data_IF_368577309543
#
_entry.id   IF_368577309543
#
_cell.length_a   1.000
_cell.length_b   1.000
_cell.length_c   1.000
_cell.angle_alpha   90.00
_cell.angle_beta   90.00
_cell.angle_gamma   90.00
#
_symmetry.space_group_name_H-M   'P 1'
#
loop_
_entity.id
_entity.type
_entity.pdbx_description
1 polymer ?
#
# COMPACT_ATOMS: atom_id res chain seq x y z
N UNK A 1 10.79 -6.63 -8.51
CA UNK A 1 11.02 -6.79 -6.82
C UNK A 1 9.47 -7.86 -7.18
N UNK A 2 9.51 -9.55 -5.90
CA UNK A 2 8.38 -10.32 -5.65
C UNK A 2 7.55 -9.34 -5.06
N UNK A 3 5.83 -10.11 -5.78
CA UNK A 3 4.60 -9.52 -4.89
C UNK A 3 4.87 -10.49 -3.31
N UNK A 4 4.44 -9.71 -2.50
CA UNK A 4 4.15 -10.41 -1.01
C UNK A 4 2.68 -10.11 -0.58
N UNK A 5 2.16 -11.01 -0.29
CA UNK A 5 0.60 -10.91 0.75
C UNK A 5 1.11 -9.68 1.48
N UNK A 6 0.20 -8.52 1.51
CA UNK A 6 -0.57 -7.41 2.03
C UNK A 6 0.45 -5.62 1.47
N UNK A 7 1.33 -6.34 0.96
CA UNK A 7 1.53 -5.08 -0.46
C UNK A 7 0.74 -3.99 -0.78
N UNK A 8 0.90 -2.92 -0.78
CA UNK A 8 0.06 -2.10 -1.21
C UNK A 8 0.48 -1.39 -3.14
N UNK A 9 -0.75 -1.86 -3.48
CA UNK A 9 -0.67 -1.09 -5.06
C UNK A 9 -1.80 -0.84 -5.65
N UNK A 10 -1.28 0.17 -6.53
CA UNK A 10 -2.38 0.91 -7.31
C UNK A 10 -2.55 0.32 -8.92
N UNK A 11 -3.73 0.52 -9.41
CA UNK A 11 -4.19 0.23 -10.36
C UNK A 11 -3.67 1.61 -12.05
N UNK A 12 -2.63 1.12 -12.33
CA UNK A 12 -2.44 2.75 -13.66
C UNK A 12 -3.36 2.82 -14.69
N UNK A 13 -4.58 1.48 -15.09
CA UNK A 13 -5.67 1.85 -16.05
C UNK A 13 -6.95 1.91 -14.98
N UNK A 14 -6.91 1.71 -13.73
CA UNK A 14 -8.32 2.33 -12.61
C UNK A 14 -7.61 3.25 -11.65
N UNK A 15 -7.45 4.51 -12.19
CA UNK A 15 -7.47 5.41 -10.19
C UNK A 15 -8.38 5.25 -9.21
N UNK A 16 -9.35 4.93 -9.98
CA UNK A 16 -10.70 5.36 -8.95
C UNK A 16 -10.65 3.98 -8.17
N UNK A 17 -10.08 2.99 -8.33
CA UNK A 17 -9.99 2.07 -7.38
C UNK A 17 -9.18 2.80 -6.14
N UNK A 18 -8.32 3.37 -6.28
CA UNK A 18 -7.60 3.63 -4.85
C UNK A 18 -6.14 2.33 -5.00
N UNK A 19 -6.19 2.64 -3.66
CA UNK A 19 -5.15 1.85 -2.70
C UNK A 19 -5.47 0.30 -2.83
N UNK A 20 -5.12 -0.79 -2.98
CA UNK A 20 -5.21 -2.11 -3.61
C UNK A 20 -4.20 -2.92 -2.64
N UNK A 21 -4.73 -3.89 -1.96
CA UNK A 21 -3.48 -5.07 -1.23
C UNK A 21 -3.56 -6.72 -1.84
N UNK A 22 -2.80 -6.68 -1.91
CA UNK A 22 -1.97 -8.14 -2.50
C UNK A 22 -2.36 -9.38 -0.84
N UNK A 23 -3.59 -9.68 -1.36
CA UNK A 23 -3.96 -10.60 -0.77
C UNK A 23 -4.11 -12.51 -1.37
N UNK A 24 -4.00 -12.26 -2.43
CA UNK A 24 -3.25 -13.60 -2.96
C UNK A 24 -2.51 -13.58 -4.02
N UNK A 25 -1.64 -14.38 -3.99
CA UNK A 25 -0.32 -14.94 -5.03
C UNK A 25 -0.75 -16.36 -5.88
N UNK A 26 -0.53 -16.30 -7.12
CA UNK A 26 -0.81 -17.73 -7.84
C UNK A 26 0.95 -17.80 -8.76
N UNK A 27 1.08 -18.73 -9.30
CA UNK A 27 2.22 -18.79 -10.45
C UNK A 27 2.12 -17.48 -11.43
N UNK A 28 1.43 -16.83 -11.87
CA UNK A 28 1.06 -16.27 -13.15
C UNK A 28 0.34 -14.66 -12.19
N UNK A 29 -0.79 -15.04 -11.79
CA UNK A 29 -1.55 -13.73 -11.39
C UNK A 29 -1.42 -13.42 -9.78
N UNK A 30 -1.84 -12.35 -9.66
CA UNK A 30 -1.84 -11.74 -8.09
C UNK A 30 -2.96 -11.01 -8.21
N UNK A 31 -3.65 -11.41 -6.80
CA UNK A 31 -5.22 -10.52 -6.70
C UNK A 31 -4.52 -9.99 -5.31
N UNK A 32 -5.53 -8.45 -6.03
CA UNK A 32 -5.15 -7.19 -5.30
C UNK A 32 -7.37 -6.98 -4.56
N UNK A 33 -6.71 -6.90 -3.66
CA UNK A 33 -8.22 -6.21 -2.99
C UNK A 33 -8.24 -4.73 -2.51
N UNK A 34 -9.18 -4.18 -3.07
CA UNK A 34 -9.44 -2.49 -3.27
C UNK A 34 -10.14 -2.36 -1.85
N UNK A 35 -9.92 -2.34 -0.67
CA UNK A 35 -11.06 -1.81 0.56
C UNK A 35 -12.27 -0.64 -0.23
N UNK A 36 -11.38 0.59 -0.93
CA UNK A 36 -12.59 1.54 -1.04
C UNK A 36 -13.90 1.30 -1.76
N UNK A 37 -13.62 -0.04 -2.32
CA UNK A 37 -14.81 -0.46 -3.18
C UNK A 37 -15.32 -1.74 -2.97
N UNK A 38 -14.41 -2.43 -2.23
CA UNK A 38 -14.98 -3.85 -1.67
C UNK A 38 -14.71 -5.16 -2.41
N UNK A 39 -13.68 -5.09 -3.86
CA UNK A 39 -13.96 -5.86 -4.92
C UNK A 39 -12.33 -6.24 -5.13
N UNK A 40 -12.07 -7.03 -5.50
CA UNK A 40 -11.16 -7.96 -6.01
C UNK A 40 -10.96 -7.79 -7.80
N UNK A 41 -9.65 -7.47 -7.75
CA UNK A 41 -8.74 -7.47 -8.90
C UNK A 41 -7.80 -8.27 -9.39
N UNK A 42 -7.77 -9.01 -10.31
CA UNK A 42 -6.88 -10.35 -10.36
C UNK A 42 -5.66 -9.49 -11.92
N UNK A 43 -4.64 -9.56 -11.47
CA UNK A 43 -3.36 -8.90 -12.50
C UNK A 43 -2.76 -10.09 -12.90
N UNK A 44 -1.95 -9.98 -14.11
CA UNK A 44 -1.20 -11.19 -14.42
C UNK A 44 0.55 -10.56 -13.92
N UNK A 45 1.14 -10.87 -12.88
CA UNK A 45 2.78 -11.37 -12.07
C UNK A 45 3.81 -9.94 -13.51
N UNK A 46 3.64 -10.53 -14.22
CA UNK A 46 4.55 -10.03 -15.18
C UNK A 46 3.21 -8.74 -16.15
N UNK A 47 4.25 -7.79 -16.81
CA UNK A 47 3.47 -7.00 -17.76
C UNK A 47 2.17 -6.22 -17.18
N UNK A 48 1.53 -5.98 -15.96
CA UNK A 48 0.62 -5.74 -15.50
C UNK A 48 0.75 -4.29 -15.47
N UNK A 49 -0.14 -3.44 -15.62
CA UNK A 49 -0.58 -2.24 -14.98
C UNK A 49 -0.91 -1.61 -13.89
N UNK A 50 -0.04 -1.86 -12.84
CA UNK A 50 -0.01 -1.99 -11.73
C UNK A 50 1.25 -1.36 -10.69
N UNK A 51 1.22 -0.40 -10.44
CA UNK A 51 2.75 0.09 -9.61
C UNK A 51 2.52 -0.14 -7.82
N UNK A 52 3.35 -0.66 -7.39
CA UNK A 52 3.72 -0.36 -6.31
C UNK A 52 4.00 0.66 -5.40
N UNK A 53 2.66 1.13 -4.08
CA UNK A 53 3.31 2.23 -3.88
C UNK A 53 4.14 2.27 -2.80
N UNK A 54 5.25 2.99 -2.61
CA UNK A 54 6.26 3.64 -1.57
C UNK A 54 5.67 4.84 -1.23
N UNK A 55 6.17 5.08 0.22
CA UNK A 55 6.50 6.57 0.59
C UNK A 55 8.37 6.63 1.51
N UNK A 56 8.23 8.09 1.22
CA UNK A 56 9.65 8.13 1.83
C UNK A 56 9.59 8.89 3.14
N UNK A 57 10.77 8.81 3.79
CA UNK A 57 10.78 10.00 4.97
C UNK A 57 10.34 11.35 4.30
N UNK A 58 9.73 12.23 5.22
CA UNK A 58 9.06 13.72 4.54
C UNK A 58 8.10 13.46 4.23
N UNK A 59 7.55 12.54 3.30
CA UNK A 59 6.22 12.44 2.77
C UNK A 59 4.93 12.19 3.76
N UNK A 60 3.51 12.97 3.54
CA UNK A 60 3.06 12.95 4.26
C UNK A 60 1.68 12.11 3.67
N UNK A 61 1.49 10.84 4.63
CA UNK A 61 -0.01 9.48 4.03
C UNK A 61 -0.92 9.96 4.60
N UNK A 62 -2.47 10.01 3.74
CA UNK A 62 -3.65 9.73 4.26
C UNK A 62 -3.98 8.11 5.04
N UNK A 63 -4.37 7.99 6.01
CA UNK A 63 -4.62 7.08 6.60
C UNK A 63 -6.64 6.65 5.68
N UNK A 64 -6.76 5.44 5.71
CA UNK A 64 -8.23 4.77 5.38
C UNK A 64 -9.16 5.38 6.31
N UNK A 65 -8.68 5.86 7.90
CA UNK A 65 -9.41 6.77 9.22
C UNK A 65 -8.91 7.93 8.98
N UNK A 66 -8.96 8.80 8.00
CA UNK A 66 -8.70 9.99 7.43
C UNK A 66 -7.70 10.62 8.29
N UNK A 67 -7.23 10.36 9.69
CA UNK A 67 -6.00 11.07 9.78
C UNK A 67 -4.95 11.21 9.24
N UNK A 68 -3.88 11.93 9.15
CA UNK A 68 -2.71 12.20 8.28
C UNK A 68 -1.51 11.82 9.40
N UNK A 69 -0.39 11.08 8.35
CA UNK A 69 0.90 10.59 9.30
C UNK A 69 2.35 11.36 8.57
N UNK A 70 3.15 12.28 9.02
CA UNK A 70 4.20 12.70 8.77
C UNK A 70 4.69 11.30 8.55
N UNK A 71 5.47 11.10 7.60
CA UNK A 71 6.57 9.76 7.51
C UNK A 71 7.84 9.92 7.93
N UNK A 72 8.64 9.70 9.26
CA UNK A 72 10.02 9.87 9.76
C UNK A 72 11.05 8.82 9.04
N UNK A 73 10.27 7.56 9.12
CA UNK A 73 11.63 6.38 8.88
C UNK A 73 10.32 5.32 7.97
N UNK A 74 11.43 4.84 7.09
CA UNK A 74 10.63 3.37 6.50
C UNK A 74 11.45 2.18 6.43
N UNK A 75 10.78 1.16 7.14
CA UNK A 75 11.43 0.20 7.61
C UNK A 75 10.82 -0.90 6.20
N UNK A 76 11.63 -1.99 5.68
CA UNK A 76 11.26 -2.87 5.39
C UNK A 76 11.45 -4.46 5.78
N UNK A 77 10.66 -5.21 6.40
CA UNK A 77 10.51 -6.71 6.70
C UNK A 77 9.75 -7.70 5.97
N UNK A 78 10.54 -8.76 5.74
CA UNK A 78 9.71 -9.57 4.67
C UNK A 78 8.81 -9.22 3.34
N UNK A 79 9.66 -8.45 2.79
CA UNK A 79 9.24 -7.61 1.77
C UNK A 79 8.06 -6.79 2.34
N UNK A 80 7.35 -6.38 3.19
CA UNK A 80 6.27 -5.73 3.55
C UNK A 80 7.43 -4.03 3.91
N UNK A 81 6.23 -2.91 3.84
CA UNK A 81 7.22 -1.71 4.40
C UNK A 81 6.27 -1.36 5.64
N UNK A 82 6.93 -0.63 6.59
CA UNK A 82 6.54 -0.21 7.89
C UNK A 82 6.43 1.30 7.85
N UNK A 83 5.53 2.09 8.33
CA UNK A 83 6.11 3.71 8.06
C UNK A 83 6.03 3.87 9.81
N UNK A 84 6.75 5.01 10.26
CA UNK A 84 6.86 4.99 11.57
C UNK A 84 7.28 6.79 11.01
N UNK A 85 6.26 7.34 11.84
CA UNK A 85 6.18 9.14 11.71
C UNK A 85 4.97 9.66 12.45
N UNK A 86 5.19 10.57 12.58
CA UNK A 86 4.27 11.82 13.67
C UNK A 86 2.99 11.83 13.13
N UNK A 87 1.44 11.52 13.77
CA UNK A 87 0.26 11.96 13.47
C UNK A 87 -0.11 13.50 13.77
N UNK A 88 -0.47 13.68 12.69
CA UNK A 88 -0.59 15.06 12.10
C UNK A 88 -1.75 16.13 13.40
N UNK A 89 -2.60 14.75 13.47
CA UNK A 89 -4.07 15.42 14.11
C UNK A 89 -3.49 15.07 15.95
N UNK A 90 -2.68 14.21 16.01
CA UNK A 90 -2.36 14.00 17.69
C UNK A 90 -1.17 14.38 17.65
N UNK A 91 -0.32 14.91 17.16
CA UNK A 91 0.99 15.17 17.39
C UNK A 91 2.03 13.76 18.18
N UNK A 92 1.41 12.20 18.26
CA UNK A 92 1.69 11.33 18.52
C UNK A 92 2.46 10.27 17.51
N UNK A 93 4.27 9.78 17.96
CA UNK A 93 4.44 8.82 17.10
C UNK A 93 3.49 7.43 16.92
N UNK A 94 3.56 7.22 15.68
CA UNK A 94 2.99 6.30 15.22
C UNK A 94 3.61 4.94 14.07
N UNK A 95 3.27 3.70 14.12
CA UNK A 95 3.75 2.58 13.41
C UNK A 95 2.49 2.48 12.15
N UNK A 96 2.72 2.65 11.47
CA UNK A 96 1.61 2.66 10.16
C UNK A 96 1.95 1.31 9.25
N UNK A 97 1.51 0.14 9.14
CA UNK A 97 1.50 -0.98 7.79
C UNK A 97 1.60 -0.15 6.44
N UNK A 98 2.96 -0.63 5.72
CA UNK A 98 2.19 -0.53 4.13
C UNK A 98 1.19 -1.62 4.04
#
# INVERSE_FOLDING_TARGET
>A
MPFTLGQRWISDTESELGLGTVVALDARMVTLLFPAIGENRLYARNDSPITRVMFNPGDTITSHEGWQLQVDEVNEENGLLAYTGTRLDTQGSQRYPA
#
